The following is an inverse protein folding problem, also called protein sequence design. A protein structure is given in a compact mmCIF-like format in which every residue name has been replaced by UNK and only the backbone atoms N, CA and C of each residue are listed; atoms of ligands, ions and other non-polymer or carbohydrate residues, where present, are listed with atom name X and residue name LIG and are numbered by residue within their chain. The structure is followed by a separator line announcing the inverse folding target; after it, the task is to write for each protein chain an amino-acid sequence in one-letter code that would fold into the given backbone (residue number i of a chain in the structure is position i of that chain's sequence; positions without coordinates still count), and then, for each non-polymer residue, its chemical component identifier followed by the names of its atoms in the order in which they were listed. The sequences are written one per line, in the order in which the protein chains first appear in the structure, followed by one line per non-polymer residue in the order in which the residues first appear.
data_IF_070511743576
#
_entry.id   IF_070511743576
#
_cell.length_a   1.000
_cell.length_b   1.000
_cell.length_c   1.000
_cell.angle_alpha   90.00
_cell.angle_beta   90.00
_cell.angle_gamma   90.00
#
_symmetry.space_group_name_H-M   'P 1'
#
loop_
_entity.id
_entity.type
_entity.pdbx_description
1 polymer ?
#
# COMPACT_ATOMS: atom_id res chain seq x y z
N UNK A 1 -12.78 -18.29 -8.76
CA UNK A 1 -12.34 -17.64 -7.86
C UNK A 1 -12.64 -15.93 -8.19
N UNK A 2 -12.74 -14.92 -7.17
CA UNK A 2 -12.61 -13.74 -7.54
C UNK A 2 -11.42 -12.77 -7.27
N UNK A 3 -11.16 -12.08 -8.34
CA UNK A 3 -9.96 -11.31 -8.81
C UNK A 3 -10.31 -9.76 -8.38
N UNK A 4 -9.31 -8.97 -7.44
CA UNK A 4 -9.42 -7.93 -7.34
C UNK A 4 -8.21 -7.17 -8.50
N UNK A 5 -8.66 -6.39 -8.63
CA UNK A 5 -8.43 -5.44 -9.91
C UNK A 5 -8.28 -3.63 -9.68
N UNK A 6 -6.72 -3.55 -10.11
CA UNK A 6 -6.03 -2.36 -9.75
C UNK A 6 -5.50 -1.50 -10.59
N UNK A 7 -6.15 -0.06 -10.86
CA UNK A 7 -5.26 0.41 -11.79
C UNK A 7 -4.81 1.49 -10.99
N UNK A 8 -2.97 1.75 -10.89
CA UNK A 8 -2.18 2.55 -10.22
C UNK A 8 -1.95 3.22 -10.88
N UNK A 9 -2.09 4.60 -10.84
CA UNK A 9 -1.16 5.42 -11.63
C UNK A 9 -1.00 7.00 -10.56
N UNK A 10 0.76 6.92 -11.04
CA UNK A 10 1.51 7.98 -9.97
C UNK A 10 1.72 8.74 -11.14
N UNK A 11 1.31 9.88 -10.29
CA UNK A 11 1.55 11.92 -10.40
C UNK A 11 3.08 11.82 -10.84
N UNK A 12 3.47 12.66 -11.66
CA UNK A 12 4.85 13.08 -12.21
C UNK A 12 5.51 13.48 -11.01
N UNK A 13 4.95 14.11 -10.13
CA UNK A 13 5.26 15.02 -8.54
C UNK A 13 5.71 14.09 -7.47
N UNK A 14 4.78 12.20 -7.72
CA UNK A 14 5.14 11.63 -6.44
C UNK A 14 5.98 11.52 -5.56
N UNK A 15 6.29 11.33 -4.59
CA UNK A 15 7.55 10.65 -3.64
C UNK A 15 8.57 11.79 -3.81
N UNK A 16 8.45 12.85 -3.35
CA UNK A 16 9.78 14.00 -4.21
C UNK A 16 10.76 14.01 -2.76
N UNK A 17 11.51 14.34 -2.61
CA UNK A 17 13.03 14.43 -1.86
C UNK A 17 12.61 16.28 -1.22
N UNK A 18 13.50 16.22 -0.60
CA UNK A 18 13.65 17.85 0.12
C UNK A 18 14.56 18.76 -1.25
N UNK A 19 14.90 18.02 -2.23
CA UNK A 19 15.31 19.05 -3.28
C UNK A 19 14.32 18.82 -4.52
N UNK A 20 13.42 18.68 -4.18
CA UNK A 20 12.12 18.61 -5.41
C UNK A 20 12.08 17.56 -6.23
N UNK A 21 13.37 16.58 -6.21
CA UNK A 21 13.01 15.62 -7.47
C UNK A 21 11.96 14.28 -6.86
N UNK A 22 11.26 14.13 -7.80
CA UNK A 22 10.46 13.11 -7.44
C UNK A 22 10.96 11.71 -7.72
N UNK A 23 10.81 10.65 -6.79
CA UNK A 23 10.96 9.14 -6.34
C UNK A 23 9.76 8.41 -6.82
N UNK A 24 11.28 7.10 -7.31
CA UNK A 24 9.70 6.01 -6.88
C UNK A 24 9.08 5.04 -5.60
N UNK A 25 7.77 5.30 -5.67
CA UNK A 25 7.55 4.84 -4.13
C UNK A 25 6.98 3.33 -4.45
N UNK A 26 7.21 2.83 -3.25
CA UNK A 26 6.56 1.27 -3.50
C UNK A 26 5.01 1.73 -2.81
N UNK A 27 4.00 0.94 -3.27
CA UNK A 27 2.68 0.95 -2.76
C UNK A 27 2.56 -0.70 -2.44
N UNK A 28 2.09 -0.76 -1.27
CA UNK A 28 1.76 -2.23 -0.28
C UNK A 28 0.20 -2.06 -0.38
N UNK A 29 -0.27 -2.80 -0.94
CA UNK A 29 -2.11 -3.86 -1.15
C UNK A 29 -2.12 -4.66 -0.06
N UNK A 30 -3.08 -4.25 0.76
CA UNK A 30 -3.35 -5.33 1.81
C UNK A 30 -5.21 -5.85 1.94
N UNK A 31 -4.99 -7.43 1.50
CA UNK A 31 -6.33 -7.94 2.50
C UNK A 31 -6.49 -8.02 3.41
N UNK A 32 -7.94 -7.74 3.99
CA UNK A 32 -7.71 -7.64 5.86
C UNK A 32 -9.06 -8.30 5.78
N UNK A 33 -9.10 -8.46 6.95
CA UNK A 33 -10.38 -9.32 7.53
C UNK A 33 -11.25 -8.29 8.08
N UNK A 34 -10.48 -7.36 9.20
CA UNK A 34 -11.38 -6.04 9.29
C UNK A 34 -10.57 -4.83 9.55
N UNK A 35 -11.04 -3.83 9.22
CA UNK A 35 -10.49 -2.36 8.70
C UNK A 35 -9.87 -2.05 10.16
N UNK A 36 -10.41 -1.35 11.27
CA UNK A 36 -10.08 -0.98 12.68
C UNK A 36 -9.08 -1.04 12.99
N UNK A 37 -7.84 -1.77 12.80
CA UNK A 37 -6.62 -2.12 13.08
C UNK A 37 -5.31 -0.72 12.14
N UNK A 38 -6.17 -1.06 10.75
CA UNK A 38 -5.55 -0.30 9.86
C UNK A 38 -6.07 1.38 10.33
N UNK A 39 -7.38 1.64 10.16
CA UNK A 39 -7.68 3.00 10.07
C UNK A 39 -6.99 3.51 11.88
N UNK A 40 -7.13 3.14 12.76
CA UNK A 40 -6.52 3.72 14.17
C UNK A 40 -4.77 3.48 14.34
N UNK A 41 -4.26 2.93 12.90
CA UNK A 41 -2.70 2.82 13.89
C UNK A 41 -2.14 4.47 12.91
N UNK A 42 -1.23 5.01 13.15
CA UNK A 42 -0.27 5.95 12.66
C UNK A 42 0.40 5.84 11.69
N UNK A 43 1.08 6.37 10.57
CA UNK A 43 1.50 5.95 9.16
C UNK A 43 2.80 5.25 9.46
N UNK A 44 3.80 5.58 10.53
CA UNK A 44 5.04 4.96 10.93
C UNK A 44 4.79 3.58 11.51
N UNK A 45 4.06 3.44 12.40
CA UNK A 45 3.59 2.15 12.81
C UNK A 45 3.03 1.00 11.99
N UNK A 46 2.43 1.47 11.06
CA UNK A 46 2.12 0.90 9.68
C UNK A 46 3.49 0.23 9.16
N UNK A 47 4.25 0.40 8.95
CA UNK A 47 5.97 0.25 8.46
C UNK A 47 6.64 -0.43 9.83
N UNK A 48 6.42 -0.36 11.53
CA UNK A 48 7.30 -0.44 12.62
C UNK A 48 6.95 -2.17 12.33
N UNK A 49 7.87 -2.87 12.73
CA UNK A 49 7.94 -4.38 12.99
C UNK A 49 6.95 -5.33 12.00
N UNK A 50 7.46 -4.74 10.77
CA UNK A 50 7.25 -5.88 9.23
C UNK A 50 5.61 -5.27 9.05
N UNK A 51 5.17 -4.84 9.64
CA UNK A 51 3.53 -4.28 9.62
C UNK A 51 2.89 -4.78 10.50
N UNK A 52 3.43 -5.17 12.01
CA UNK A 52 2.89 -5.84 13.21
C UNK A 52 1.45 -5.50 13.64
N UNK A 53 1.11 -4.22 13.83
CA UNK A 53 -0.11 -3.71 13.57
C UNK A 53 -1.50 -4.57 12.61
N UNK A 54 -0.94 -5.07 11.65
CA UNK A 54 -1.88 -5.70 10.74
C UNK A 54 -2.02 -6.99 10.74
N UNK A 55 -1.16 -7.75 11.76
CA UNK A 55 -0.73 -9.47 11.18
C UNK A 55 -2.15 -9.96 11.53
N UNK A 56 -2.90 -9.75 12.75
CA UNK A 56 -3.92 -10.37 13.48
C UNK A 56 -5.20 -10.43 12.13
N UNK A 57 -5.10 -9.56 11.36
CA UNK A 57 -6.46 -9.13 10.21
C UNK A 57 -5.79 -9.49 8.72
N UNK A 58 -4.30 -8.96 8.68
CA UNK A 58 -4.30 -8.78 7.27
C UNK A 58 -4.04 -10.83 7.01
N UNK A 59 -4.53 -10.85 5.39
CA UNK A 59 -4.67 -12.01 4.69
C UNK A 59 -3.96 -12.41 3.71
N UNK A 60 -3.89 -11.07 2.95
CA UNK A 60 -2.52 -11.54 1.94
C UNK A 60 -2.44 -9.69 1.49
N UNK A 61 -1.20 -9.89 0.83
CA UNK A 61 -0.12 -8.68 0.72
C UNK A 61 0.34 -8.66 -0.64
N UNK A 62 0.44 -7.65 -0.87
CA UNK A 62 1.20 -7.07 -2.76
C UNK A 62 1.70 -5.90 -2.45
N UNK A 63 3.40 -5.86 -2.78
CA UNK A 63 3.82 -4.95 -3.07
C UNK A 63 4.24 -4.33 -4.60
N UNK A 64 4.09 -3.19 -4.89
CA UNK A 64 3.71 -2.79 -6.53
C UNK A 64 5.05 -1.49 -6.65
N UNK A 65 6.14 -1.48 -7.01
CA UNK A 65 6.64 -0.31 -7.22
C UNK A 65 6.11 0.60 -8.48
N UNK A 66 6.34 1.88 -8.08
CA UNK A 66 5.57 3.05 -9.15
C UNK A 66 6.71 3.58 -9.04
N UNK A 67 7.10 4.17 -10.58
CA UNK A 67 7.79 5.71 -10.65
C UNK A 67 7.07 6.37 -11.02
N UNK A 68 7.41 7.76 -10.78
CA UNK A 68 7.11 8.90 -11.42
C UNK A 68 6.32 8.76 -12.78
N UNK A 69 5.10 9.31 -12.87
CA UNK A 69 3.94 9.36 -14.62
C UNK A 69 3.83 7.64 -14.90
N UNK A 70 4.60 7.11 -14.00
CA UNK A 70 3.90 5.45 -14.12
C UNK A 70 2.75 4.79 -14.08
N UNK A 71 1.96 4.01 -14.78
CA UNK A 71 0.47 3.39 -14.35
C UNK A 71 1.11 1.50 -14.45
N UNK A 72 0.09 1.48 -13.80
CA UNK A 72 0.40 0.08 -13.04
C UNK A 72 -0.65 -0.82 -13.01
N UNK A 73 -1.47 -1.87 -13.79
CA UNK A 73 -2.38 -2.46 -13.27
C UNK A 73 -1.75 -4.02 -12.40
N UNK A 74 -3.08 -4.02 -11.61
CA UNK A 74 -2.81 -5.12 -10.36
C UNK A 74 -3.60 -6.40 -10.73
N UNK A 75 -3.30 -7.12 -10.66
CA UNK A 75 -4.22 -8.23 -10.77
C UNK A 75 -3.63 -9.66 -9.52
N UNK A 76 -4.45 -9.16 -8.74
CA UNK A 76 -4.54 -9.95 -7.81
C UNK A 76 -5.66 -11.06 -7.49
N UNK A 77 -5.46 -12.61 -7.13
CA UNK A 77 -6.96 -13.25 -6.28
C UNK A 77 -6.70 -12.66 -5.19
N UNK A 78 -8.47 -12.39 -4.92
CA UNK A 78 -9.17 -11.98 -3.87
C UNK A 78 -9.22 -13.55 -2.70
N UNK A 79 -8.57 -13.47 -1.23
CA UNK A 79 -9.19 -14.36 -0.31
C UNK A 79 -10.54 -14.22 0.23
N UNK A 80 -10.56 -15.40 0.28
CA UNK A 80 -12.20 -15.77 0.69
C UNK A 80 -12.58 -15.14 2.08
N UNK A 81 -11.90 -14.95 2.74
CA UNK A 81 -12.42 -13.78 4.54
C UNK A 81 -11.48 -12.93 3.98
N UNK A 82 -10.95 -12.27 3.17
CA UNK A 82 -10.91 -10.55 3.04
C UNK A 82 -12.29 -9.92 2.63
N UNK A 83 -13.12 -8.93 3.44
CA UNK A 83 -13.91 -7.82 3.89
C UNK A 83 -13.48 -6.74 3.37
N UNK A 84 -12.33 -6.19 3.59
CA UNK A 84 -11.62 -4.80 3.03
C UNK A 84 -10.53 -5.10 2.26
N UNK A 85 -9.89 -4.21 1.36
CA UNK A 85 -8.53 -3.96 0.97
C UNK A 85 -8.24 -2.64 1.33
N UNK A 86 -7.24 -2.49 1.81
CA UNK A 86 -6.47 -1.22 2.31
C UNK A 86 -4.85 -0.94 1.14
N UNK A 87 -4.75 0.73 0.55
CA UNK A 87 -3.85 0.79 0.16
C UNK A 87 -3.14 1.36 0.57
N UNK A 88 -1.77 1.59 0.62
CA UNK A 88 -0.78 2.07 1.42
C UNK A 88 0.61 2.24 0.67
N UNK A 89 1.04 4.04 0.23
CA UNK A 89 1.86 4.18 -0.05
C UNK A 89 3.22 4.49 1.06
N UNK A 90 3.99 4.04 0.40
CA UNK A 90 5.64 3.94 1.25
C UNK A 90 6.29 5.16 0.85
N UNK A 91 6.09 6.51 1.07
CA UNK A 91 6.23 8.08 0.80
C UNK A 91 7.63 7.61 1.74
N UNK A 92 8.79 8.86 0.85
CA UNK A 92 9.77 9.17 1.65
C UNK A 92 9.59 9.73 2.72
N UNK A 93 9.61 10.05 4.06
CA UNK A 93 9.13 10.82 5.54
C UNK A 93 10.41 11.43 5.68
N UNK A 94 10.17 13.08 5.08
CA UNK A 94 11.17 13.90 5.74
C UNK A 94 11.07 14.07 7.02
N UNK A 95 12.17 13.81 7.75
CA UNK A 95 12.33 15.08 9.01
C UNK A 95 13.18 16.02 8.83
#
# INVERSE_FOLDING_TARGET
MKTLHLDLRAREGVNNNAKGASLATVVRIYQLKDRQAFDNTDYPSLFAGDGQALQADRVAEKDVRLRPGESVTVDMPMETSAQFVAVRPCLSIQT
#
